data_IF_516428184472
#
_entry.id   IF_516428184472
#
_cell.length_a   1.000
_cell.length_b   1.000
_cell.length_c   1.000
_cell.angle_alpha   90.00
_cell.angle_beta   90.00
_cell.angle_gamma   90.00
#
_symmetry.space_group_name_H-M   'P 1'
#
loop_
_entity.id
_entity.type
_entity.pdbx_description
1 polymer ?
#
# COMPACT_ATOMS: atom_id res chain seq x y z
N UNK A 1 -6.06 27.27 -27.48
CA UNK A 1 -5.45 25.58 -27.65
C UNK A 1 -5.76 24.79 -26.76
N UNK A 2 -5.78 24.06 -27.17
CA UNK A 2 -5.98 22.95 -25.75
C UNK A 2 -4.75 21.74 -25.92
N UNK A 3 -3.95 21.24 -24.91
CA UNK A 3 -2.91 20.91 -24.77
C UNK A 3 -3.18 19.35 -24.90
N UNK A 4 -2.15 18.03 -25.20
CA UNK A 4 -2.47 16.79 -25.50
C UNK A 4 -2.71 16.27 -23.92
N UNK A 5 -3.03 15.49 -23.18
CA UNK A 5 -3.05 15.11 -22.29
C UNK A 5 -1.85 14.36 -21.18
N UNK A 6 -1.17 14.82 -20.33
CA UNK A 6 0.06 14.51 -19.91
C UNK A 6 -0.31 12.81 -19.61
N UNK A 7 1.05 12.05 -19.41
CA UNK A 7 1.15 10.63 -18.90
C UNK A 7 0.24 11.03 -17.56
N UNK A 8 -0.14 9.24 -17.50
CA UNK A 8 -0.74 9.04 -16.62
C UNK A 8 -0.42 9.03 -15.42
N UNK A 9 -0.61 9.34 -14.40
CA UNK A 9 -0.02 9.44 -12.77
C UNK A 9 0.33 7.69 -12.56
N UNK A 10 -0.38 6.92 -12.85
CA UNK A 10 -0.38 5.58 -12.34
C UNK A 10 -0.47 5.18 -13.74
N UNK A 11 0.68 3.51 -13.71
CA UNK A 11 0.29 2.69 -15.49
C UNK A 11 -0.92 1.92 -14.69
N UNK A 12 -1.36 1.89 -13.38
CA UNK A 12 -2.79 0.79 -13.05
C UNK A 12 -3.49 1.41 -11.67
N UNK A 13 -4.30 0.67 -11.64
CA UNK A 13 -4.91 0.82 -10.24
C UNK A 13 -5.81 1.98 -10.00
N UNK A 14 -6.08 2.88 -11.21
CA UNK A 14 -6.27 4.80 -11.33
C UNK A 14 -5.30 5.05 -10.88
N UNK A 15 -5.21 6.46 -12.03
CA UNK A 15 -4.18 7.16 -11.99
C UNK A 15 -5.13 8.27 -12.12
N UNK A 16 -4.42 9.32 -12.70
CA UNK A 16 -4.89 10.93 -13.16
C UNK A 16 -4.34 11.61 -14.11
N UNK A 17 -4.02 12.49 -15.15
CA UNK A 17 -4.00 12.68 -16.27
C UNK A 17 -4.68 14.06 -15.96
N UNK A 18 -3.86 15.28 -16.45
CA UNK A 18 -4.19 16.27 -16.45
C UNK A 18 -3.54 16.84 -18.23
N UNK A 19 -4.61 17.88 -19.02
CA UNK A 19 -4.27 18.92 -19.83
C UNK A 19 -5.05 20.02 -19.27
N UNK A 20 -3.69 21.60 -20.26
CA UNK A 20 -4.32 22.70 -19.84
C UNK A 20 -4.80 23.20 -21.22
N UNK A 21 -5.75 24.29 -20.81
CA UNK A 21 -6.40 25.09 -22.19
C UNK A 21 -6.14 26.30 -21.98
N UNK A 22 -5.27 26.65 -23.23
CA UNK A 22 -4.63 28.26 -23.51
C UNK A 22 -5.66 29.08 -24.27
N UNK A 23 -6.28 29.43 -23.82
CA UNK A 23 -6.93 31.07 -24.04
C UNK A 23 -6.16 31.83 -25.29
N UNK A 24 -6.49 32.17 -26.07
CA UNK A 24 -5.68 33.73 -27.15
C UNK A 24 -6.20 34.26 -26.87
N UNK A 25 -5.52 35.28 -26.03
CA UNK A 25 -6.56 37.06 -25.62
C UNK A 25 -6.38 37.41 -27.30
N UNK A 26 -7.83 37.06 -27.61
CA UNK A 26 -8.26 38.49 -28.50
C UNK A 26 -9.11 39.21 -28.12
N UNK A 27 -9.59 39.75 -26.92
CA UNK A 27 -9.91 40.76 -25.91
C UNK A 27 -11.22 40.72 -25.26
N UNK A 28 -11.37 39.18 -25.09
CA UNK A 28 -12.17 38.32 -24.56
C UNK A 28 -11.86 37.58 -23.12
N UNK A 29 -12.72 38.44 -21.82
CA UNK A 29 -12.08 37.77 -20.49
C UNK A 29 -12.07 36.14 -20.41
N UNK A 30 -10.70 35.86 -21.16
CA UNK A 30 -10.91 33.94 -20.63
C UNK A 30 -11.28 33.89 -18.97
N UNK A 31 -12.51 33.76 -18.51
CA UNK A 31 -12.56 33.70 -16.63
C UNK A 31 -12.34 31.79 -16.73
N UNK A 32 -11.80 31.35 -17.96
CA UNK A 32 -11.69 29.31 -17.82
C UNK A 32 -10.90 28.92 -18.48
N UNK A 33 -9.58 29.78 -18.23
CA UNK A 33 -8.01 28.77 -17.79
C UNK A 33 -7.92 27.91 -17.28
N UNK A 34 -8.33 26.23 -17.42
CA UNK A 34 -8.95 25.92 -16.46
C UNK A 34 -7.87 24.55 -17.03
N UNK A 35 -7.24 23.81 -16.03
CA UNK A 35 -6.96 22.79 -16.18
C UNK A 35 -7.71 21.40 -15.97
N UNK A 36 -7.98 20.61 -17.29
CA UNK A 36 -8.73 19.48 -17.14
C UNK A 36 -8.10 18.53 -16.60
N UNK A 37 -8.93 17.46 -15.71
CA UNK A 37 -8.20 16.24 -14.93
C UNK A 37 -9.51 15.37 -15.41
N UNK A 38 -8.82 13.94 -15.87
CA UNK A 38 -9.31 12.88 -16.34
C UNK A 38 -9.22 11.79 -15.36
N UNK A 39 -9.72 11.01 -14.88
CA UNK A 39 -9.33 9.48 -14.80
C UNK A 39 -8.26 8.72 -15.93
N UNK A 40 -7.26 7.60 -15.45
CA UNK A 40 -6.28 6.44 -16.17
C UNK A 40 -6.34 5.25 -15.76
N UNK A 41 -6.39 5.04 -15.88
CA UNK A 41 -5.48 3.46 -15.78
C UNK A 41 -6.31 2.66 -14.81
N UNK A 42 -7.81 2.38 -15.35
CA UNK A 42 -8.32 2.41 -13.50
C UNK A 42 -8.60 0.93 -13.77
N UNK A 43 -8.00 0.31 -14.67
CA UNK A 43 -8.06 -1.33 -14.95
C UNK A 43 -6.83 -1.77 -13.13
N UNK A 44 -7.52 -2.70 -12.36
CA UNK A 44 -6.67 -3.31 -11.15
C UNK A 44 -4.96 -3.56 -11.61
N UNK A 45 -3.77 -2.89 -10.92
CA UNK A 45 -2.97 -3.38 -10.96
C UNK A 45 -2.92 -5.40 -10.67
N UNK A 46 -1.87 -5.70 -12.02
CA UNK A 46 -1.84 -6.58 -11.60
C UNK A 46 -0.53 -7.26 -10.05
N UNK A 47 -1.69 -8.66 -9.60
CA UNK A 47 -1.36 -8.97 -8.50
C UNK A 47 -0.28 -9.24 -8.24
N UNK A 48 0.27 -7.91 -7.23
CA UNK A 48 1.47 -7.74 -6.61
C UNK A 48 2.11 -9.36 -6.13
N UNK A 49 3.41 -9.43 -6.42
CA UNK A 49 3.73 -10.94 -5.93
C UNK A 49 4.10 -10.53 -4.36
N UNK A 50 3.43 -11.61 -3.68
CA UNK A 50 3.38 -11.49 -2.47
C UNK A 50 4.07 -12.93 -1.83
N UNK A 51 4.87 -13.21 -1.15
CA UNK A 51 5.68 -13.98 0.01
C UNK A 51 4.18 -15.49 0.32
N UNK A 52 4.66 -16.61 0.60
CA UNK A 52 4.22 -17.38 1.10
C UNK A 52 4.22 -16.57 2.68
N UNK A 53 2.91 -16.89 3.58
CA UNK A 53 2.76 -16.51 5.39
C UNK A 53 3.93 -17.11 6.15
N UNK A 54 4.37 -16.45 6.76
CA UNK A 54 5.11 -17.22 7.91
C UNK A 54 4.43 -18.48 8.52
N UNK A 55 5.13 -19.52 9.06
CA UNK A 55 4.42 -20.31 9.87
C UNK A 55 3.99 -19.26 11.16
N UNK A 56 2.65 -19.68 11.94
CA UNK A 56 2.83 -18.74 13.19
C UNK A 56 3.46 -18.96 14.51
N UNK A 57 4.77 -17.76 14.80
CA UNK A 57 5.04 -17.47 15.65
C UNK A 57 4.51 -17.14 17.36
N UNK A 58 4.88 -17.89 18.35
CA UNK A 58 3.93 -17.86 19.69
C UNK A 58 5.07 -16.57 19.93
N UNK A 59 4.49 -15.58 20.67
CA UNK A 59 4.54 -14.73 21.54
C UNK A 59 4.28 -14.16 22.64
N UNK A 60 4.91 -15.05 24.10
CA UNK A 60 4.45 -14.53 25.41
C UNK A 60 4.33 -13.18 25.76
N UNK A 61 3.28 -12.20 25.52
CA UNK A 61 3.42 -11.19 26.02
C UNK A 61 3.72 -10.61 27.43
N UNK A 62 5.16 -10.17 27.83
CA UNK A 62 5.09 -10.30 29.58
C UNK A 62 4.23 -9.45 30.14
N UNK A 63 2.97 -10.19 30.69
CA UNK A 63 2.13 -9.11 31.64
C UNK A 63 2.68 -8.01 32.46
N UNK A 64 1.75 -6.86 33.30
CA UNK A 64 2.28 -6.47 34.24
C UNK A 64 1.54 -7.26 35.40
N UNK A 65 2.29 -6.94 36.53
CA UNK A 65 2.10 -8.16 37.96
C UNK A 65 0.92 -8.49 38.26
N UNK A 66 -0.32 -8.47 37.73
CA UNK A 66 -1.59 -8.74 37.99
C UNK A 66 -2.55 -8.91 37.31
N UNK A 67 -2.92 -10.04 36.98
CA UNK A 67 -3.66 -10.69 36.86
C UNK A 67 -3.22 -12.61 36.01
N UNK A 68 -2.63 -13.74 36.20
CA UNK A 68 -2.46 -14.70 36.39
C UNK A 68 -3.60 -15.79 35.60
N UNK A 69 -3.10 -15.52 33.39
CA UNK A 69 -3.46 -16.67 32.82
C UNK A 69 -2.59 -16.04 31.39
N UNK A 70 -1.57 -16.61 31.35
CA UNK A 70 -0.47 -16.60 30.57
C UNK A 70 -1.15 -16.15 29.02
N UNK A 71 -1.42 -14.82 28.46
CA UNK A 71 -2.29 -14.93 27.23
C UNK A 71 -1.23 -15.05 25.80
N UNK A 72 -1.46 -16.11 25.28
CA UNK A 72 -0.52 -16.15 24.06
C UNK A 72 -0.53 -16.06 23.23
N UNK A 73 -0.17 -14.66 22.52
CA UNK A 73 -0.11 -14.26 21.33
C UNK A 73 0.50 -14.80 20.18
N UNK A 74 -0.02 -15.37 19.01
CA UNK A 74 0.43 -15.86 17.75
C UNK A 74 0.49 -14.63 17.05
N UNK A 75 1.75 -14.57 15.59
CA UNK A 75 1.87 -13.55 14.84
C UNK A 75 2.38 -14.65 13.79
N UNK A 76 1.72 -13.82 12.53
CA UNK A 76 1.95 -14.49 11.10
C UNK A 76 2.62 -12.74 10.11
N UNK A 77 3.58 -13.04 9.16
CA UNK A 77 3.54 -12.06 8.70
C UNK A 77 3.70 -12.45 6.94
N UNK A 78 3.50 -11.72 6.12
CA UNK A 78 3.98 -12.20 4.44
C UNK A 78 4.27 -10.40 3.69
N UNK A 79 5.31 -10.48 2.98
CA UNK A 79 5.75 -9.55 2.05
C UNK A 79 5.51 -9.65 1.29
N UNK A 80 4.91 -8.21 0.82
CA UNK A 80 4.42 -7.36 -0.53
C UNK A 80 5.85 -7.02 -1.27
N UNK A 81 5.82 -7.33 -2.44
CA UNK A 81 6.97 -7.28 -3.28
C UNK A 81 6.50 -6.10 -4.40
N UNK A 82 7.29 -4.68 -4.49
CA UNK A 82 6.90 -3.78 -5.59
C UNK A 82 8.34 -3.27 -6.35
N UNK A 83 7.44 -3.35 -7.78
CA UNK A 83 8.87 -2.69 -8.41
C UNK A 83 8.62 -1.29 -8.27
N UNK A 84 9.28 -0.44 -7.44
CA UNK A 84 9.84 1.06 -7.51
C UNK A 84 10.10 1.34 -8.74
N UNK A 85 9.35 2.06 -9.41
CA UNK A 85 9.72 2.71 -10.65
C UNK A 85 10.04 4.32 -10.30
N UNK A 86 11.36 3.71 -9.29
CA UNK A 86 12.23 5.14 -9.47
C UNK A 86 12.70 5.55 -10.79
N UNK A 87 13.54 6.39 -11.00
CA UNK A 87 13.89 6.85 -12.80
C UNK A 87 15.34 6.15 -12.79
N UNK A 88 15.92 5.29 -12.38
CA UNK A 88 17.12 4.93 -12.49
C UNK A 88 17.51 3.20 -12.79
N UNK A 89 16.42 2.67 -11.53
CA UNK A 89 16.52 1.31 -11.44
C UNK A 89 15.28 0.53 -11.02
N UNK A 90 14.95 -0.50 -12.23
CA UNK A 90 14.34 -1.33 -11.56
C UNK A 90 14.51 -2.07 -10.29
N UNK A 91 14.40 -2.32 -9.33
CA UNK A 91 14.77 -2.63 -8.09
C UNK A 91 13.85 -3.01 -7.44
N UNK A 92 14.11 -4.84 -7.23
CA UNK A 92 12.69 -5.23 -6.44
C UNK A 92 12.76 -4.38 -5.07
N UNK A 93 11.88 -3.97 -4.31
CA UNK A 93 11.41 -3.37 -3.08
C UNK A 93 10.94 -4.35 -2.34
N UNK A 94 11.12 -4.49 -1.12
CA UNK A 94 10.00 -5.10 -0.13
C UNK A 94 9.42 -3.70 0.12
N UNK A 95 7.98 -3.36 0.11
CA UNK A 95 7.22 -2.27 0.34
C UNK A 95 6.67 -2.34 1.91
N UNK A 96 5.83 -3.23 2.17
CA UNK A 96 5.01 -3.69 2.96
C UNK A 96 5.38 -5.19 3.68
N UNK A 97 5.13 -4.74 4.68
CA UNK A 97 4.80 -6.72 5.68
C UNK A 97 3.57 -6.68 6.10
N UNK A 98 2.65 -7.74 5.46
CA UNK A 98 0.94 -7.45 6.00
C UNK A 98 1.87 -8.84 7.28
N UNK A 99 1.08 -8.14 8.77
CA UNK A 99 1.17 -8.95 9.78
C UNK A 99 -0.69 -8.96 10.40
N UNK A 100 -0.76 -10.14 11.07
CA UNK A 100 -1.73 -10.70 11.48
C UNK A 100 -1.58 -11.14 13.11
N UNK A 101 -2.13 -11.12 14.02
CA UNK A 101 -2.05 -11.76 15.10
C UNK A 101 -3.34 -11.92 15.61
N UNK A 102 -3.35 -13.21 16.45
CA UNK A 102 -4.45 -13.95 17.36
C UNK A 102 -3.99 -13.89 18.71
N UNK A 103 -5.05 -14.02 19.58
CA UNK A 103 -5.00 -14.11 20.97
C UNK A 103 -5.59 -15.38 21.52
N UNK A 104 -4.66 -16.09 21.60
CA UNK A 104 -4.56 -17.82 22.41
C UNK A 104 -5.18 -17.88 23.58
N UNK A 105 -6.07 -18.84 24.12
CA UNK A 105 -5.54 -18.88 25.97
C UNK A 105 -4.31 -19.53 25.97
N UNK A 106 -4.20 -19.66 26.98
CA UNK A 106 -3.08 -20.58 27.94
C UNK A 106 -2.53 -21.69 27.27
N UNK A 107 -3.35 -22.75 26.82
CA UNK A 107 -3.12 -23.80 26.16
C UNK A 107 -3.19 -23.61 24.73
N UNK A 108 -3.59 -22.56 23.93
CA UNK A 108 -2.87 -22.50 22.14
C UNK A 108 -3.52 -23.23 21.49
N UNK A 109 -4.94 -23.78 21.67
CA UNK A 109 -5.74 -24.24 20.95
C UNK A 109 -7.09 -23.26 21.18
N UNK A 110 -7.66 -22.76 21.26
CA UNK A 110 -8.45 -21.51 21.40
C UNK A 110 -8.23 -20.15 21.14
N UNK A 111 -7.94 -20.06 19.86
CA UNK A 111 -7.03 -18.68 19.24
C UNK A 111 -9.00 -17.91 18.70
N UNK A 112 -9.13 -16.74 18.87
CA UNK A 112 -9.81 -15.56 18.66
C UNK A 112 -8.71 -14.69 17.82
N UNK A 113 -9.65 -14.58 16.31
CA UNK A 113 -8.74 -13.99 15.16
C UNK A 113 -8.64 -12.11 15.77
N UNK A 114 -7.72 -12.01 15.98
CA UNK A 114 -6.93 -10.27 16.84
C UNK A 114 -6.64 -9.20 15.79
N UNK A 115 -7.02 -8.83 14.61
CA UNK A 115 -6.78 -7.60 14.18
C UNK A 115 -5.16 -8.00 13.13
N UNK A 116 -5.28 -7.21 12.33
CA UNK A 116 -3.66 -6.89 11.38
C UNK A 116 -3.74 -5.58 11.29
N UNK A 117 -2.14 -5.48 10.42
CA UNK A 117 -1.28 -3.88 10.55
C UNK A 117 -0.69 -3.94 9.38
N UNK A 118 -0.88 -2.97 8.85
CA UNK A 118 0.96 -2.96 7.79
C UNK A 118 1.60 -2.44 8.60
N UNK A 119 2.92 -2.55 8.49
CA UNK A 119 4.40 -1.99 8.61
C UNK A 119 5.04 -2.20 6.94
N UNK A 120 5.08 -0.68 7.36
CA UNK A 120 6.15 -0.20 5.93
C UNK A 120 7.44 0.00 6.11
N UNK A 121 7.95 -1.44 5.31
CA UNK A 121 9.52 -1.32 5.57
C UNK A 121 9.76 -1.31 4.37
N UNK A 122 10.80 -0.03 3.72
CA UNK A 122 11.28 0.13 2.61
C UNK A 122 12.75 -0.85 2.68
N UNK A 123 12.38 -1.87 2.54
CA UNK A 123 14.17 -3.01 2.66
C UNK A 123 14.74 -2.88 0.94
N UNK A 124 15.95 -2.45 0.65
CA UNK A 124 16.21 -2.51 -0.64
C UNK A 124 16.81 -4.00 -0.84
N UNK A 125 16.63 -4.95 -1.68
CA UNK A 125 17.67 -6.35 -2.14
C UNK A 125 18.78 -5.50 -2.92
N UNK A 126 19.84 -5.91 -2.82
CA UNK A 126 20.93 -5.02 -3.44
C UNK A 126 21.35 -6.56 -3.95
#
# INVERSE_FOLDING_TARGET
>A
MISKWDICSKSCGGGIQKRRRTCSSNGEKCNECLDEIRLCNELPCPIQPVTMWTNWTRIILPKDRLNSDDMITETRSRFVCTLSSSSDQQRLEIDSDKVIYRVCNNKGYDCQQTGNFLILRRVRIL
#
